data_IF_868488660478
#
_entry.id   IF_868488660478
#
_cell.length_a   1.000
_cell.length_b   1.000
_cell.length_c   1.000
_cell.angle_alpha   90.00
_cell.angle_beta   90.00
_cell.angle_gamma   90.00
#
_symmetry.space_group_name_H-M   'P 1'
#
loop_
_entity.id
_entity.type
_entity.pdbx_description
1 polymer ?
#
# COMPACT_ATOMS: atom_id res chain seq x y z
N UNK A 1 -7.49 -29.19 15.22
CA UNK A 1 -6.35 -28.30 15.11
C UNK A 1 -6.18 -28.09 13.81
N UNK A 2 -6.16 -26.78 13.75
CA UNK A 2 -5.72 -26.83 11.83
C UNK A 2 -4.04 -26.41 11.83
N UNK A 3 -3.72 -27.31 11.01
CA UNK A 3 -2.52 -27.85 10.60
C UNK A 3 -1.94 -26.23 10.09
N UNK A 4 -0.95 -25.55 10.66
CA UNK A 4 -0.40 -24.55 10.71
C UNK A 4 0.24 -24.44 9.21
N UNK A 5 -0.02 -24.17 8.37
CA UNK A 5 0.45 -24.61 7.14
C UNK A 5 1.96 -24.13 7.18
N UNK A 6 3.03 -24.57 6.84
CA UNK A 6 4.64 -24.43 6.65
C UNK A 6 4.39 -23.51 5.42
N UNK A 7 4.82 -22.20 5.65
CA UNK A 7 4.66 -21.28 4.62
C UNK A 7 5.69 -21.43 3.33
N UNK A 8 6.78 -21.78 4.09
CA UNK A 8 8.08 -22.77 2.76
C UNK A 8 8.14 -24.16 2.51
N UNK A 9 6.83 -24.79 2.64
CA UNK A 9 6.79 -26.24 2.58
C UNK A 9 6.99 -26.16 0.85
N UNK A 10 8.42 -26.92 0.26
CA UNK A 10 8.49 -27.26 -0.83
C UNK A 10 9.45 -26.13 -1.53
N UNK A 11 10.03 -25.28 -0.69
CA UNK A 11 10.85 -24.33 -1.19
C UNK A 11 12.07 -24.83 -1.32
N UNK A 12 13.09 -24.59 -2.58
CA UNK A 12 14.28 -25.07 -2.85
C UNK A 12 15.35 -24.41 -1.53
N UNK A 13 14.86 -22.95 -1.30
CA UNK A 13 15.89 -22.57 -0.66
C UNK A 13 15.14 -22.63 1.09
N UNK A 14 16.17 -21.73 2.12
CA UNK A 14 16.14 -21.43 3.35
C UNK A 14 14.92 -20.77 3.35
N UNK A 15 13.98 -20.51 4.18
CA UNK A 15 12.52 -19.43 4.51
C UNK A 15 13.50 -17.89 4.70
N UNK A 16 15.06 -18.23 5.73
CA UNK A 16 15.40 -17.08 6.02
C UNK A 16 15.99 -15.86 4.64
N UNK A 17 16.74 -16.59 3.82
CA UNK A 17 17.02 -16.21 2.20
C UNK A 17 15.91 -15.60 1.65
N UNK A 18 15.14 -16.46 2.02
CA UNK A 18 13.32 -15.94 1.09
C UNK A 18 13.01 -14.98 1.80
N UNK A 19 12.66 -14.76 2.95
CA UNK A 19 12.08 -13.26 4.07
C UNK A 19 13.42 -12.62 3.83
N UNK A 20 14.71 -12.63 3.46
CA UNK A 20 15.70 -11.52 3.81
C UNK A 20 15.52 -10.72 2.23
N UNK A 21 15.72 -11.14 1.04
CA UNK A 21 14.92 -11.25 -0.41
C UNK A 21 14.00 -10.43 -0.57
N UNK A 22 12.47 -11.31 0.08
CA UNK A 22 11.22 -10.34 0.28
C UNK A 22 11.61 -9.35 0.81
N UNK A 23 12.26 -9.33 1.93
CA UNK A 23 12.22 -7.81 2.53
C UNK A 23 12.89 -6.80 2.23
N UNK A 24 14.41 -6.93 1.99
CA UNK A 24 15.12 -5.98 1.37
C UNK A 24 14.25 -5.10 0.03
N UNK A 25 13.75 -6.35 -1.22
CA UNK A 25 12.83 -5.85 -2.02
C UNK A 25 11.65 -4.46 -1.62
N UNK A 26 11.19 -4.95 -0.41
CA UNK A 26 9.67 -4.57 -0.45
C UNK A 26 9.92 -2.73 0.89
N UNK A 27 11.15 -2.82 1.61
CA UNK A 27 11.89 -1.98 2.25
C UNK A 27 13.13 -1.30 1.29
N UNK A 28 13.60 -1.41 0.24
CA UNK A 28 14.57 -0.45 -0.45
C UNK A 28 14.12 -0.55 -1.53
N UNK A 29 14.77 0.40 -2.16
CA UNK A 29 14.53 0.64 -3.73
C UNK A 29 15.23 0.01 -4.56
N UNK A 30 15.25 -1.41 -4.48
CA UNK A 30 16.14 -2.17 -4.92
C UNK A 30 15.86 -3.02 -6.14
N UNK A 31 16.34 -2.70 -7.08
CA UNK A 31 15.74 -3.80 -8.41
C UNK A 31 15.92 -5.73 -7.96
N UNK A 32 15.08 -5.96 -9.39
CA UNK A 32 15.34 -7.87 -8.83
C UNK A 32 16.90 -7.85 -9.36
N UNK A 33 17.46 -6.95 -10.20
CA UNK A 33 18.88 -7.85 -10.73
C UNK A 33 19.77 -7.17 -9.27
N UNK A 34 20.06 -5.71 -8.71
CA UNK A 34 20.71 -5.90 -7.69
C UNK A 34 20.03 -6.62 -6.18
N UNK A 35 19.34 -6.86 -5.89
CA UNK A 35 18.94 -8.28 -5.23
C UNK A 35 19.99 -9.54 -5.46
N UNK A 36 19.56 -9.84 -6.76
CA UNK A 36 20.53 -11.10 -7.49
C UNK A 36 21.88 -11.06 -7.31
N UNK A 37 22.28 -9.53 -7.40
CA UNK A 37 24.10 -9.36 -7.61
C UNK A 37 24.28 -9.32 -6.06
N UNK A 38 23.54 -9.29 -5.29
CA UNK A 38 23.93 -8.89 -3.18
C UNK A 38 23.82 -10.59 -2.96
N UNK A 39 23.12 -11.30 -3.72
CA UNK A 39 23.13 -12.42 -3.28
C UNK A 39 24.43 -13.56 -3.69
N UNK A 40 24.85 -12.82 -4.72
CA UNK A 40 25.40 -13.85 -5.88
C UNK A 40 27.28 -13.33 -5.04
N UNK A 41 27.38 -12.65 -4.24
CA UNK A 41 28.10 -11.88 -3.62
C UNK A 41 28.53 -12.46 -2.15
N UNK A 42 27.19 -13.49 -2.02
CA UNK A 42 27.14 -14.12 -0.50
C UNK A 42 27.35 -15.77 -1.19
N UNK A 43 27.81 -15.68 -2.67
CA UNK A 43 27.48 -17.41 -3.25
C UNK A 43 26.52 -17.94 -3.33
N UNK A 44 25.30 -17.14 -3.52
CA UNK A 44 23.83 -17.84 -3.84
C UNK A 44 23.31 -17.60 -5.35
N UNK A 45 23.38 -18.97 -6.18
CA UNK A 45 23.01 -18.20 -7.57
C UNK A 45 20.90 -18.41 -7.32
N UNK A 46 20.75 -17.19 -7.27
CA UNK A 46 19.44 -17.31 -7.46
C UNK A 46 18.66 -15.93 -8.52
N UNK A 47 17.90 -16.74 -9.23
CA UNK A 47 17.69 -16.07 -10.60
C UNK A 47 16.71 -14.78 -10.02
N UNK A 48 16.08 -13.30 -10.89
CA UNK A 48 15.41 -12.69 -10.92
C UNK A 48 13.90 -13.19 -10.88
N UNK A 49 13.55 -13.96 -11.60
CA UNK A 49 11.96 -14.33 -11.21
C UNK A 49 11.83 -15.27 -10.38
N UNK A 50 13.06 -16.24 -10.10
CA UNK A 50 12.76 -16.49 -8.66
C UNK A 50 12.15 -15.27 -7.40
N UNK A 51 12.88 -14.46 -7.31
CA UNK A 51 13.00 -13.37 -6.31
C UNK A 51 11.57 -12.80 -6.22
N UNK A 52 11.25 -12.38 -7.60
CA UNK A 52 9.81 -11.87 -8.46
C UNK A 52 8.53 -12.58 -8.00
N UNK A 53 8.91 -14.29 -8.05
CA UNK A 53 7.74 -14.98 -7.48
C UNK A 53 7.84 -15.05 -5.71
N UNK A 54 8.75 -14.98 -5.04
CA UNK A 54 9.03 -14.94 -3.50
C UNK A 54 8.03 -13.53 -3.28
N UNK A 55 8.69 -12.37 -3.90
CA UNK A 55 8.00 -11.47 -3.39
C UNK A 55 6.47 -11.37 -3.85
N UNK A 56 5.79 -11.51 -4.65
CA UNK A 56 4.55 -11.95 -5.44
C UNK A 56 3.74 -12.90 -4.29
N UNK A 57 3.86 -13.87 -3.40
CA UNK A 57 3.87 -14.73 -2.95
C UNK A 57 3.96 -14.78 -1.35
N UNK A 58 4.52 -13.84 -0.75
CA UNK A 58 5.04 -13.72 0.33
C UNK A 58 4.89 -12.17 0.69
N UNK A 59 4.84 -11.70 -0.22
CA UNK A 59 4.34 -10.33 0.38
C UNK A 59 3.15 -9.87 0.90
N UNK A 60 2.15 -10.12 0.32
CA UNK A 60 0.78 -10.21 0.76
C UNK A 60 0.62 -10.69 2.67
N UNK A 61 1.33 -11.79 2.45
CA UNK A 61 1.55 -12.61 3.92
C UNK A 61 2.04 -12.02 4.92
N UNK A 62 3.41 -11.54 4.37
CA UNK A 62 3.97 -10.32 5.06
C UNK A 62 3.43 -9.42 5.53
N UNK A 63 2.48 -8.60 4.78
CA UNK A 63 2.00 -6.94 4.95
C UNK A 63 0.79 -7.89 6.41
N UNK A 64 0.23 -8.60 5.67
CA UNK A 64 -1.23 -9.38 6.27
C UNK A 64 -0.69 -9.34 8.16
N UNK A 65 0.75 -10.27 8.16
CA UNK A 65 0.84 -10.48 9.62
C UNK A 65 1.87 -8.94 10.33
N UNK A 66 2.43 -8.67 9.62
CA UNK A 66 2.85 -7.50 9.88
C UNK A 66 2.19 -5.91 10.51
N UNK A 67 0.84 -6.15 9.91
CA UNK A 67 -0.32 -5.10 10.39
C UNK A 67 -0.75 -4.89 12.05
N UNK A 68 -0.74 -6.17 12.25
CA UNK A 68 -1.34 -6.43 13.47
C UNK A 68 -0.18 -5.67 15.01
N UNK A 69 1.14 -5.79 14.32
CA UNK A 69 2.21 -5.27 15.41
C UNK A 69 2.46 -3.75 14.66
N UNK A 70 1.77 -3.63 13.97
CA UNK A 70 1.70 -1.49 13.74
C UNK A 70 1.05 -1.33 14.57
N UNK A 71 1.77 -0.21 15.41
CA UNK A 71 1.19 0.97 16.40
C UNK A 71 -0.27 1.68 15.77
N UNK A 72 -0.95 1.59 16.47
CA UNK A 72 -2.26 2.47 15.83
C UNK A 72 -1.69 3.60 15.12
N UNK A 73 -2.98 3.97 13.98
CA UNK A 73 -2.62 5.54 13.47
C UNK A 73 -3.51 6.57 14.09
N UNK A 74 -3.00 7.51 14.37
CA UNK A 74 -3.81 8.81 15.18
C UNK A 74 -4.92 9.17 14.68
N UNK A 75 -5.94 10.04 14.93
CA UNK A 75 -6.88 10.61 14.44
C UNK A 75 -7.27 11.96 13.44
N UNK A 76 -5.52 12.24 13.29
CA UNK A 76 -5.46 13.54 12.34
C UNK A 76 -4.84 12.98 11.10
N UNK A 77 -5.66 12.84 10.20
CA UNK A 77 -5.36 12.15 9.09
C UNK A 77 -4.72 13.79 7.71
N UNK A 78 -3.99 13.07 7.05
CA UNK A 78 -3.32 13.49 6.35
C UNK A 78 -3.50 12.81 4.11
N UNK A 79 -4.22 13.26 3.54
CA UNK A 79 -4.91 12.45 2.32
C UNK A 79 -4.37 13.54 1.07
N UNK A 80 -3.24 12.79 0.07
CA UNK A 80 -3.12 13.69 -1.05
C UNK A 80 -3.01 12.63 -2.18
N UNK A 81 -3.03 12.67 -3.18
CA UNK A 81 -2.85 11.91 -4.61
C UNK A 81 -1.84 12.15 -5.60
N UNK A 82 -1.00 11.34 -6.26
CA UNK A 82 0.33 11.61 -7.01
C UNK A 82 -0.22 10.75 -8.36
N UNK A 83 0.36 10.84 -9.48
CA UNK A 83 0.03 10.42 -10.47
C UNK A 83 1.21 9.69 -10.74
N UNK A 84 1.69 8.23 -10.80
CA UNK A 84 2.54 7.31 -11.22
C UNK A 84 2.36 6.28 -12.00
N UNK A 85 3.25 5.79 -12.89
CA UNK A 85 3.20 5.25 -14.35
C UNK A 85 3.57 3.38 -13.96
N UNK A 86 2.52 2.84 -14.13
CA UNK A 86 2.44 1.47 -13.52
C UNK A 86 2.30 1.10 -15.08
N UNK A 87 3.34 -0.30 -15.37
CA UNK A 87 3.54 -0.66 -17.09
C UNK A 87 3.09 0.20 -17.97
N UNK A 88 3.76 0.93 -18.41
CA UNK A 88 3.43 2.58 -19.17
C UNK A 88 1.99 3.33 -18.91
N UNK A 89 1.85 2.63 -17.77
CA UNK A 89 -0.15 3.72 -17.79
C UNK A 89 0.09 4.51 -16.84
N UNK A 90 -0.21 6.16 -17.00
CA UNK A 90 -0.68 6.47 -15.32
C UNK A 90 -1.59 6.47 -15.11
N UNK A 91 -1.73 6.11 -13.47
CA UNK A 91 -2.26 5.75 -12.31
C UNK A 91 -2.24 6.69 -11.35
N UNK A 92 -3.43 6.74 -10.46
CA UNK A 92 -3.16 7.45 -9.60
C UNK A 92 -3.28 6.92 -8.05
N UNK A 93 -2.13 7.23 -7.65
CA UNK A 93 -1.68 6.53 -6.29
C UNK A 93 -2.87 7.50 -5.44
N UNK A 94 -3.42 7.38 -4.62
CA UNK A 94 -4.09 8.01 -3.09
C UNK A 94 -3.69 7.31 -2.38
N UNK A 95 -3.14 8.10 -1.45
CA UNK A 95 -2.98 7.61 -0.36
C UNK A 95 -2.71 9.04 1.54
N UNK A 96 -2.99 8.11 2.06
CA UNK A 96 -2.99 8.79 3.63
C UNK A 96 -2.27 8.12 4.86
N UNK A 97 -1.62 9.37 5.51
CA UNK A 97 -0.88 9.21 6.54
C UNK A 97 -1.00 9.82 7.59
N UNK A 98 -1.07 9.74 8.88
CA UNK A 98 -1.37 10.19 10.08
C UNK A 98 -0.42 11.91 10.51
N UNK A 99 -0.40 12.22 11.39
CA UNK A 99 0.07 13.26 11.75
C UNK A 99 1.64 13.19 12.32
N UNK A 100 1.73 12.34 12.37
CA UNK A 100 3.16 11.20 12.47
C UNK A 100 4.14 10.90 11.53
N UNK A 101 3.08 10.90 10.27
CA UNK A 101 3.81 10.40 8.84
C UNK A 101 3.97 8.81 9.16
N UNK A 102 2.73 8.14 9.94
CA UNK A 102 2.51 6.70 9.83
C UNK A 102 1.53 6.70 8.98
N UNK A 103 2.19 5.55 7.67
CA UNK A 103 1.08 5.49 6.67
C UNK A 103 -0.36 4.72 7.49
N UNK A 104 -1.28 5.58 7.11
CA UNK A 104 -2.84 4.68 7.89
C UNK A 104 -3.23 3.82 5.87
N UNK A 105 -3.07 4.63 4.72
CA UNK A 105 -3.46 3.81 3.73
C UNK A 105 -2.65 3.87 2.31
N UNK A 106 -3.25 3.70 1.61
CA UNK A 106 -3.08 3.67 -0.27
C UNK A 106 -3.98 2.72 -0.86
N UNK A 107 -4.13 3.23 -2.16
CA UNK A 107 -4.79 2.69 -3.00
C UNK A 107 -4.90 3.14 -4.87
N UNK A 108 -4.33 2.20 -5.59
CA UNK A 108 -4.29 2.53 -7.06
C UNK A 108 -5.94 3.29 -7.57
N UNK A 109 -5.73 3.71 -8.50
CA UNK A 109 -7.24 4.06 -9.21
C UNK A 109 -6.71 4.80 -10.50
N UNK A 110 -7.22 4.42 -11.19
CA UNK A 110 -7.18 5.09 -13.06
C UNK A 110 -7.78 6.37 -13.03
N UNK A 111 -8.74 6.58 -12.40
CA UNK A 111 -9.64 7.63 -12.36
C UNK A 111 -8.97 8.70 -11.02
N UNK A 112 -9.09 10.00 -11.19
CA UNK A 112 -9.15 10.66 -9.99
C UNK A 112 -10.86 11.81 -9.66
N UNK A 113 -11.55 10.65 -9.44
CA UNK A 113 -12.88 10.79 -9.13
C UNK A 113 -13.74 10.53 -7.82
N UNK A 114 -14.66 11.09 -7.12
CA UNK A 114 -15.20 10.74 -6.27
C UNK A 114 -15.67 9.11 -6.04
N UNK A 115 -15.96 8.45 -6.84
CA UNK A 115 -16.17 6.84 -6.63
C UNK A 115 -14.67 6.53 -6.22
N UNK A 116 -13.37 6.91 -6.82
CA UNK A 116 -12.16 6.54 -6.62
C UNK A 116 -11.93 6.90 -4.87
N UNK A 117 -11.97 8.30 -4.87
CA UNK A 117 -11.67 9.01 -3.20
C UNK A 117 -12.75 8.40 -2.05
N UNK A 118 -13.89 7.75 -2.35
CA UNK A 118 -14.58 7.32 -1.58
C UNK A 118 -14.36 5.92 -1.13
N UNK A 119 -14.25 5.04 -2.22
CA UNK A 119 -13.12 3.85 -1.86
C UNK A 119 -12.53 3.97 -1.26
N UNK A 120 -11.27 4.66 -1.88
CA UNK A 120 -10.31 5.24 -0.73
C UNK A 120 -10.09 4.86 0.84
N UNK A 121 -11.47 6.04 1.15
CA UNK A 121 -11.78 5.69 2.42
C UNK A 121 -12.60 5.02 3.11
N UNK A 122 -13.59 4.15 2.25
CA UNK A 122 -14.06 3.52 3.39
C UNK A 122 -13.03 1.80 3.17
N UNK A 123 -11.92 2.30 2.38
CA UNK A 123 -11.08 0.90 2.30
C UNK A 123 -9.92 1.45 3.95
N UNK A 124 -9.56 2.73 3.87
CA UNK A 124 -8.81 3.24 5.05
C UNK A 124 -9.39 2.78 6.28
N UNK A 125 -11.21 2.75 6.37
CA UNK A 125 -11.84 3.17 7.01
C UNK A 125 -12.02 1.41 7.97
N UNK A 126 -12.14 0.14 6.98
CA UNK A 126 -11.74 -0.70 7.57
C UNK A 126 -10.69 -1.62 8.05
N UNK A 127 -10.11 -1.24 8.28
CA UNK A 127 -8.74 -1.88 9.09
C UNK A 127 -9.12 -1.33 10.53
N UNK A 128 -9.57 -2.45 11.28
CA UNK A 128 -9.37 -2.38 12.77
C UNK A 128 -8.11 -1.64 13.60
N UNK A 129 -7.08 -1.36 13.07
CA UNK A 129 -5.91 -0.92 13.09
C UNK A 129 -5.67 0.48 12.95
N UNK A 130 -6.86 1.24 12.20
CA UNK A 130 -7.17 2.83 12.39
C UNK A 130 -8.05 3.37 13.57
N UNK A 131 -7.46 4.17 14.18
CA UNK A 131 -8.60 5.56 14.80
C UNK A 131 -9.28 6.39 13.43
N UNK A 132 -10.63 6.27 14.38
CA UNK A 132 -11.80 7.04 13.19
C UNK A 132 -11.03 8.88 13.33
N UNK A 133 -11.11 9.05 12.37
CA UNK A 133 -10.11 10.71 11.68
C UNK A 133 -11.18 11.14 12.52
N UNK A 134 -10.79 12.32 13.82
CA UNK A 134 -10.97 13.22 13.78
C UNK A 134 -10.97 14.64 13.21
N UNK A 135 -10.32 14.98 12.25
CA UNK A 135 -9.64 15.49 10.91
C UNK A 135 -8.99 14.84 9.93
N UNK A 136 -9.55 15.04 8.48
CA UNK A 136 -8.59 15.07 7.46
C UNK A 136 -8.03 16.21 6.66
N UNK A 137 -7.00 16.26 6.63
CA UNK A 137 -6.64 17.25 6.02
C UNK A 137 -6.49 16.90 4.39
N UNK A 138 -6.86 17.78 3.45
CA UNK A 138 -7.08 17.34 2.10
C UNK A 138 -5.91 18.09 1.47
N UNK A 139 -5.95 17.70 -0.42
CA UNK A 139 -5.17 18.71 -0.74
C UNK A 139 -6.38 18.96 -1.65
N UNK A 140 -6.48 19.71 -2.98
CA UNK A 140 -7.21 20.51 -3.43
C UNK A 140 -8.20 19.92 -4.23
N UNK A 141 -8.01 18.58 -3.99
CA UNK A 141 -8.98 17.41 -4.96
C UNK A 141 -10.73 17.59 -4.51
N UNK A 142 -11.22 18.59 -5.46
CA UNK A 142 -12.80 18.19 -5.68
C UNK A 142 -13.26 17.18 -5.47
N UNK A 143 -12.79 15.77 -5.48
CA UNK A 143 -13.40 14.76 -5.62
C UNK A 143 -13.49 14.34 -4.21
N UNK A 144 -12.58 14.78 -3.02
CA UNK A 144 -12.97 14.37 -2.05
C UNK A 144 -14.06 14.99 -0.79
N UNK A 145 -14.30 16.33 -1.04
CA UNK A 145 -15.13 16.43 0.04
C UNK A 145 -16.49 15.86 -0.48
N UNK A 146 -17.28 15.61 -1.52
CA UNK A 146 -18.14 15.20 -1.76
C UNK A 146 -18.12 13.53 -1.27
N UNK A 147 -17.59 12.97 -1.31
CA UNK A 147 -16.72 11.79 -1.15
C UNK A 147 -17.26 11.79 0.48
N UNK A 148 -16.89 12.47 1.26
CA UNK A 148 -16.41 12.43 2.90
C UNK A 148 -18.14 12.53 3.43
N UNK A 149 -18.33 13.70 2.36
CA UNK A 149 -19.69 13.66 3.19
C UNK A 149 -20.58 12.55 2.96
N UNK A 150 -20.80 12.35 1.62
CA UNK A 150 -21.40 10.58 1.51
C UNK A 150 -20.84 9.70 2.70
N UNK A 151 -19.65 9.48 3.18
CA UNK A 151 -19.37 8.87 3.67
C UNK A 151 -19.85 9.00 4.89
N UNK A 152 -19.70 10.45 5.68
CA UNK A 152 -21.00 10.91 7.07
C UNK A 152 -22.20 10.56 6.76
N UNK A 153 -23.08 10.51 5.96
CA UNK A 153 -24.15 10.53 5.61
C UNK A 153 -24.80 8.76 6.02
N UNK A 154 -23.72 7.96 5.13
CA UNK A 154 -23.84 6.79 5.50
C UNK A 154 -23.25 6.11 7.02
N UNK A 155 -23.16 6.92 7.78
CA UNK A 155 -22.45 6.79 9.64
C UNK A 155 -21.09 6.14 9.06
N UNK A 156 -20.14 6.24 8.36
CA UNK A 156 -18.95 5.24 8.13
C UNK A 156 -17.75 6.41 8.63
N UNK A 157 -18.34 7.69 9.26
CA UNK A 157 -17.55 8.35 9.43
C UNK A 157 -17.88 9.69 10.13
N UNK A 158 -17.79 10.16 11.92
CA UNK A 158 -18.11 10.87 12.55
C UNK A 158 -18.52 12.11 11.97
N UNK A 159 -19.88 12.89 12.24
CA UNK A 159 -20.44 13.55 12.04
C UNK A 159 -19.46 15.02 12.15
N UNK A 160 -18.76 15.33 13.27
CA UNK A 160 -17.81 15.82 13.95
C UNK A 160 -16.02 15.29 13.18
N UNK A 161 -15.77 15.19 12.23
CA UNK A 161 -14.94 15.24 11.29
C UNK A 161 -14.69 16.05 10.72
N UNK A 162 -13.51 17.25 11.03
CA UNK A 162 -12.93 18.04 10.72
C UNK A 162 -12.61 17.98 9.04
N UNK A 163 -13.21 18.55 7.90
CA UNK A 163 -12.60 18.94 6.55
C UNK A 163 -11.20 19.81 6.83
N UNK A 164 -10.19 20.10 6.49
CA UNK A 164 -9.22 21.09 6.49
C UNK A 164 -8.62 20.91 5.30
N UNK A 165 -8.63 22.15 4.10
CA UNK A 165 -7.26 22.36 3.00
C UNK A 165 -6.27 23.59 3.82
N UNK A 166 -4.97 22.86 3.98
CA UNK A 166 -4.14 23.94 4.43
C UNK A 166 -2.69 23.03 3.80
N UNK A 167 -2.27 24.17 2.64
CA UNK A 167 -1.41 23.10 2.26
C UNK A 167 0.04 23.11 2.91
N UNK A 168 0.44 23.27 3.93
CA UNK A 168 1.62 23.51 4.51
C UNK A 168 1.54 22.07 5.70
N UNK A 169 0.42 21.58 6.12
CA UNK A 169 0.21 20.24 6.72
C UNK A 169 0.30 19.08 5.47
N UNK A 170 0.11 19.28 4.02
CA UNK A 170 1.03 18.31 3.59
C UNK A 170 2.19 18.07 3.31
N UNK A 171 2.62 18.74 3.76
CA UNK A 171 4.61 18.81 3.50
C UNK A 171 4.89 17.08 4.36
N UNK A 172 4.45 16.61 4.97
CA UNK A 172 4.57 15.18 5.09
C UNK A 172 3.77 14.03 4.48
N UNK A 173 3.08 14.44 3.72
CA UNK A 173 2.91 12.98 2.78
C UNK A 173 3.60 13.27 1.56
N UNK A 174 3.41 14.67 1.15
CA UNK A 174 4.37 14.85 0.25
C UNK A 174 6.00 14.59 -0.12
N UNK A 175 6.53 14.51 1.33
CA UNK A 175 8.03 13.96 1.77
C UNK A 175 8.46 12.24 1.33
N UNK A 176 6.83 12.08 1.88
CA UNK A 176 6.07 10.49 1.85
C UNK A 176 6.60 9.97 0.31
N UNK A 177 5.84 11.21 -0.54
CA UNK A 177 5.86 10.32 -2.06
C UNK A 177 6.91 10.34 -2.48
N UNK A 178 8.06 10.61 -2.26
CA UNK A 178 9.51 11.30 -2.89
C UNK A 178 10.13 9.19 -2.50
N UNK A 179 9.56 8.85 -1.16
CA UNK A 179 10.34 7.25 -1.24
C UNK A 179 9.62 6.59 -2.12
N UNK A 180 8.25 6.40 -2.19
CA UNK A 180 7.52 5.95 -3.21
C UNK A 180 8.08 6.25 -4.52
N UNK A 181 8.17 6.85 -5.10
CA UNK A 181 8.48 7.80 -6.28
C UNK A 181 9.97 6.82 -6.77
N UNK A 182 10.60 7.12 -5.92
CA UNK A 182 12.16 5.89 -6.09
C UNK A 182 11.67 4.60 -5.94
N UNK A 183 10.77 4.09 -5.76
CA UNK A 183 10.42 2.43 -5.67
C UNK A 183 9.40 2.05 -7.04
N UNK A 184 10.55 2.39 -8.14
CA UNK A 184 10.24 2.20 -9.56
C UNK A 184 9.37 1.03 -10.34
N UNK A 185 8.89 -0.09 -9.28
CA UNK A 185 9.09 -1.38 -9.51
C UNK A 185 7.68 -1.64 -9.79
N UNK A 186 6.82 -2.26 -11.04
CA UNK A 186 5.88 -2.57 -11.42
C UNK A 186 4.86 -3.53 -10.16
N UNK A 187 6.15 -4.26 -9.70
CA UNK A 187 5.78 -5.16 -8.77
C UNK A 187 5.62 -5.17 -7.64
N UNK A 188 5.78 -3.95 -6.80
CA UNK A 188 5.44 -3.55 -5.48
C UNK A 188 4.12 -2.74 -5.46
N UNK A 189 3.66 -2.28 -6.89
CA UNK A 189 2.44 -1.77 -6.87
C UNK A 189 1.50 -2.92 -7.03
N UNK A 190 2.16 -3.97 -7.95
CA UNK A 190 1.23 -5.22 -7.82
C UNK A 190 0.73 -5.65 -6.95
N UNK A 191 1.97 -6.12 -5.58
CA UNK A 191 1.75 -6.57 -4.71
C UNK A 191 0.96 -5.72 -3.58
N UNK A 192 1.29 -4.40 -3.87
CA UNK A 192 0.11 -3.20 -2.63
C UNK A 192 -1.27 -3.06 -3.48
N UNK A 193 -1.45 -3.51 -5.28
CA UNK A 193 -2.86 -3.53 -5.44
C UNK A 193 -3.28 -4.78 -5.06
N UNK A 194 -3.19 -6.00 -5.52
CA UNK A 194 -3.49 -7.53 -5.14
C UNK A 194 -3.64 -7.72 -3.50
N UNK A 195 -2.74 -7.28 -2.68
CA UNK A 195 -2.53 -7.37 -1.05
C UNK A 195 -4.54 -6.79 -0.71
N UNK A 196 -4.78 -6.07 -1.34
CA UNK A 196 -5.94 -4.94 -1.42
C UNK A 196 -7.41 -5.15 -2.17
N UNK A 197 -7.16 -5.88 -3.10
CA UNK A 197 -8.55 -6.63 -3.71
C UNK A 197 -9.33 -7.55 -2.54
N UNK A 198 -9.67 -7.19 -1.34
CA UNK A 198 -10.82 -8.23 -0.66
C UNK A 198 -12.01 -7.48 -0.40
N UNK A 199 -12.71 -6.72 -1.38
CA UNK A 199 -13.84 -6.78 -1.36
C UNK A 199 -14.05 -6.88 -2.70
N UNK A 200 -14.91 -8.10 -3.14
CA UNK A 200 -15.41 -8.24 -4.58
C UNK A 200 -14.55 -8.70 -5.50
N UNK A 201 -13.76 -9.91 -6.46
CA UNK A 201 -13.65 -10.56 -6.99
C UNK A 201 -13.71 -9.99 -8.30
N UNK A 202 -12.91 -9.64 -8.86
CA UNK A 202 -12.39 -9.22 -10.12
C UNK A 202 -11.26 -9.90 -11.30
N UNK A 203 -11.30 -11.05 -10.88
CA UNK A 203 -9.31 -11.05 -11.20
C UNK A 203 -9.85 -10.17 -13.15
N UNK A 204 -9.49 -9.64 -13.49
CA UNK A 204 -8.90 -9.16 -15.03
C UNK A 204 -7.81 -10.30 -15.49
N UNK A 205 -8.35 -11.46 -15.90
CA UNK A 205 -7.56 -12.14 -17.07
C UNK A 205 -7.28 -11.57 -18.00
N UNK A 206 -5.53 -11.22 -17.96
CA UNK A 206 -4.88 -10.54 -19.45
C UNK A 206 -3.50 -11.53 -19.25
N UNK A 207 -3.19 -13.21 -19.61
CA UNK A 207 -2.33 -13.50 -20.49
C UNK A 207 -3.48 -14.06 -21.78
N UNK A 208 -3.02 -13.19 -22.84
CA UNK A 208 -2.49 -13.82 -23.88
C UNK A 208 -1.81 -12.80 -24.59
#
# INVERSE_FOLDING_TARGET
METQLDLFKWKQYESAIILLTVRWYLKYSLSYRDIVEMMSERGLKISHTTIMRWVHEFGPEIDKRIRSYLKPSNDSWRTDETYIKVKGQWKYLYRAVDSMGKTIDFMLSEYRDMPAAKRFFTKALSSPHHQLPRVITLDKNPAYPPAIQELIHEKALPKETLIRQTKYLNNIVEQDHRFIKNHKTDAWFQIISNCRTDVKGNRSHAYD
#
